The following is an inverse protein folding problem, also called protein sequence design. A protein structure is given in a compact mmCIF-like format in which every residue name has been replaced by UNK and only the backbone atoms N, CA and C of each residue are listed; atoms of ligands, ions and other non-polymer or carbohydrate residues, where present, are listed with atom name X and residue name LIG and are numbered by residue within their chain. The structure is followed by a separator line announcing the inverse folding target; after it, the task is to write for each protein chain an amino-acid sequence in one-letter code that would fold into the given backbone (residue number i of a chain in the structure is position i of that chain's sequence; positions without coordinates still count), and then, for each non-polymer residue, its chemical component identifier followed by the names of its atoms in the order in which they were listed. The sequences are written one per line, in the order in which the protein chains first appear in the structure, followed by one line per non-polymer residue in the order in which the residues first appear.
data_IF_609385176633
#
_entry.id   IF_609385176633
#
_cell.length_a   1.000
_cell.length_b   1.000
_cell.length_c   1.000
_cell.angle_alpha   90.00
_cell.angle_beta   90.00
_cell.angle_gamma   90.00
#
_symmetry.space_group_name_H-M   'P 1'
#
loop_
_entity.id
_entity.type
_entity.pdbx_description
1 polymer ?
#
# COMPACT_ATOMS: atom_id res chain seq x y z
N UNK A 1 -28.26 -5.22 25.49
CA UNK A 1 -27.97 -6.49 24.85
C UNK A 1 -28.25 -5.61 22.82
N UNK A 2 -28.64 -5.02 22.36
CA UNK A 2 -28.37 -4.29 21.03
C UNK A 2 -26.89 -4.18 20.57
N UNK A 3 -25.87 -3.73 21.98
CA UNK A 3 -24.71 -2.90 21.51
C UNK A 3 -23.51 -4.48 21.51
N UNK A 4 -24.26 -5.77 22.35
CA UNK A 4 -23.35 -6.93 22.24
C UNK A 4 -23.18 -7.73 20.78
N UNK A 5 -24.51 -7.40 19.79
CA UNK A 5 -24.93 -7.83 18.59
C UNK A 5 -24.25 -6.96 17.55
N UNK A 6 -24.09 -5.52 17.90
CA UNK A 6 -23.34 -4.68 17.17
C UNK A 6 -21.88 -5.04 16.93
N UNK A 7 -20.93 -5.68 18.08
CA UNK A 7 -20.03 -6.10 19.28
C UNK A 7 -19.59 -7.06 17.95
N UNK A 8 -20.98 -8.27 17.87
CA UNK A 8 -20.37 -9.64 16.83
C UNK A 8 -20.52 -9.16 15.73
N UNK A 9 -21.22 -8.56 15.07
CA UNK A 9 -21.29 -8.55 13.99
C UNK A 9 -20.18 -7.70 13.00
N UNK A 10 -19.41 -6.52 14.04
CA UNK A 10 -18.25 -6.24 13.62
C UNK A 10 -17.04 -6.74 13.20
N UNK A 11 -16.94 -7.97 14.29
CA UNK A 11 -15.56 -8.34 14.47
C UNK A 11 -16.29 -10.02 13.76
N UNK A 12 -15.95 -10.58 12.69
CA UNK A 12 -15.84 -11.51 12.29
C UNK A 12 -14.56 -12.00 12.57
N UNK A 13 -14.07 -13.19 12.83
CA UNK A 13 -12.59 -13.73 12.80
C UNK A 13 -12.16 -13.58 11.82
N UNK A 14 -12.49 -13.90 10.69
CA UNK A 14 -11.91 -14.05 9.53
C UNK A 14 -11.66 -12.26 9.08
N UNK A 15 -12.20 -11.22 9.78
CA UNK A 15 -11.58 -9.60 9.61
C UNK A 15 -10.65 -9.14 10.27
N UNK A 16 -10.90 -9.86 11.56
CA UNK A 16 -9.75 -10.00 12.63
C UNK A 16 -7.83 -10.19 11.69
N UNK A 17 -8.10 -11.63 11.30
CA UNK A 17 -6.74 -12.07 10.57
C UNK A 17 -6.10 -11.59 9.53
N UNK A 18 -7.23 -10.80 8.48
CA UNK A 18 -6.41 -9.56 7.58
C UNK A 18 -6.32 -8.37 8.09
N UNK A 19 -6.80 -7.89 9.33
CA UNK A 19 -6.32 -6.40 9.52
C UNK A 19 -5.23 -5.84 9.91
N UNK A 20 -3.72 -7.20 10.48
CA UNK A 20 -2.92 -6.87 10.79
C UNK A 20 -2.21 -6.33 9.49
N UNK A 21 -2.04 -7.32 8.20
CA UNK A 21 -1.84 -6.93 6.47
C UNK A 21 -2.36 -5.95 6.47
N UNK A 22 -3.42 -5.33 6.35
CA UNK A 22 -4.14 -4.26 5.48
C UNK A 22 -3.42 -2.80 6.34
N UNK A 23 -3.31 -3.04 8.06
CA UNK A 23 -2.76 -1.81 8.46
C UNK A 23 -1.20 -1.78 8.00
N UNK A 24 -0.31 -3.08 7.63
CA UNK A 24 0.91 -3.23 7.35
C UNK A 24 0.74 -2.56 5.84
N UNK A 25 0.08 -3.01 4.83
CA UNK A 25 0.62 -2.23 3.51
C UNK A 25 -0.02 -0.44 3.59
N UNK A 26 -1.20 -0.17 4.63
CA UNK A 26 -1.29 1.02 4.69
C UNK A 26 -0.51 1.77 5.27
N UNK A 27 0.43 1.36 6.83
CA UNK A 27 1.61 2.14 6.55
C UNK A 27 2.73 2.47 5.99
N UNK A 28 2.85 1.45 5.07
CA UNK A 28 3.38 2.02 3.88
C UNK A 28 3.47 2.88 3.20
N UNK A 29 1.90 3.24 2.43
CA UNK A 29 1.04 4.40 2.29
C UNK A 29 1.38 5.61 3.23
N UNK A 30 0.92 5.68 4.40
CA UNK A 30 1.15 6.94 4.99
C UNK A 30 3.05 6.79 4.97
N UNK A 31 3.81 6.44 4.96
CA UNK A 31 5.06 6.87 5.07
C UNK A 31 5.24 7.34 3.79
N UNK A 32 4.74 7.06 2.53
CA UNK A 32 4.93 8.07 1.56
C UNK A 32 4.05 9.68 1.74
N UNK A 33 3.98 9.52 2.88
CA UNK A 33 3.52 11.16 3.08
C UNK A 33 4.63 12.07 3.23
N UNK A 34 5.72 11.43 3.97
CA UNK A 34 6.79 12.19 4.21
C UNK A 34 7.57 12.07 2.91
N UNK A 35 7.51 12.06 1.78
CA UNK A 35 8.61 11.90 0.42
C UNK A 35 8.03 13.58 -0.10
N UNK A 36 7.36 14.19 -0.34
CA UNK A 36 7.15 15.63 -0.67
C UNK A 36 7.62 16.75 0.27
N UNK A 37 8.22 15.71 1.24
CA UNK A 37 9.28 17.02 2.32
C UNK A 37 10.66 16.59 2.36
N UNK A 38 10.91 15.03 2.14
CA UNK A 38 12.38 15.00 1.98
C UNK A 38 12.78 15.51 -0.17
N UNK A 39 11.50 15.40 -0.88
CA UNK A 39 12.01 16.05 -2.17
C UNK A 39 11.83 17.21 -1.75
N UNK A 40 11.11 17.81 -1.23
CA UNK A 40 11.31 19.66 -1.00
C UNK A 40 12.92 19.92 -0.50
N UNK A 41 13.37 18.95 0.13
CA UNK A 41 14.88 19.34 0.41
C UNK A 41 16.28 18.82 -0.08
N UNK A 42 15.51 17.57 -0.98
CA UNK A 42 16.55 16.83 -1.38
C UNK A 42 16.23 16.48 -2.57
N UNK A 43 16.03 17.19 -3.74
CA UNK A 43 15.64 16.41 -4.58
C UNK A 43 15.93 15.21 -5.47
N UNK A 44 17.05 15.83 -6.02
CA UNK A 44 17.93 14.61 -6.80
C UNK A 44 18.11 13.40 -5.80
N UNK A 45 18.52 13.70 -4.38
CA UNK A 45 18.95 12.33 -3.86
C UNK A 45 17.94 11.22 -3.50
N UNK A 46 16.94 11.96 -3.21
CA UNK A 46 15.71 11.40 -2.67
C UNK A 46 15.24 10.78 -4.30
N UNK A 47 15.00 10.90 -5.40
CA UNK A 47 14.48 10.26 -6.48
C UNK A 47 15.50 8.83 -7.18
N UNK A 48 16.85 9.75 -7.03
CA UNK A 48 17.82 8.71 -7.12
C UNK A 48 17.46 7.00 -6.02
N UNK A 49 17.12 7.54 -4.93
CA UNK A 49 17.14 6.84 -3.89
C UNK A 49 15.58 5.49 -4.50
N UNK A 50 14.79 6.66 -4.49
CA UNK A 50 13.51 5.77 -4.72
C UNK A 50 13.41 5.06 -5.97
N UNK A 51 14.18 5.36 -7.29
CA UNK A 51 14.37 4.41 -8.64
C UNK A 51 15.16 3.22 -8.21
N UNK A 52 16.50 3.59 -7.15
CA UNK A 52 16.97 2.45 -6.27
C UNK A 52 16.30 1.25 -5.99
N UNK A 53 15.58 2.03 -5.03
CA UNK A 53 14.29 1.24 -4.36
C UNK A 53 13.67 0.62 -5.23
N UNK A 54 12.58 1.12 -6.13
CA UNK A 54 11.91 0.39 -7.35
C UNK A 54 12.25 -0.72 -8.11
N UNK A 55 13.51 -0.52 -8.59
CA UNK A 55 14.83 -1.64 -9.51
C UNK A 55 15.13 -2.57 -8.24
N UNK A 56 15.39 -2.40 -6.97
CA UNK A 56 15.93 -3.42 -6.36
C UNK A 56 14.69 -4.19 -5.85
N UNK A 57 13.87 -3.84 -5.80
CA UNK A 57 12.03 -4.68 -5.34
C UNK A 57 11.75 -5.29 -6.26
N UNK A 58 12.25 -4.72 -7.74
CA UNK A 58 11.62 -5.44 -9.11
C UNK A 58 12.35 -6.53 -9.18
N UNK A 59 13.65 -6.26 -9.14
CA UNK A 59 14.78 -7.85 -9.04
C UNK A 59 14.66 -8.89 -8.01
N UNK A 60 14.66 -8.01 -7.12
CA UNK A 60 14.22 -9.23 -5.75
C UNK A 60 12.74 -9.71 -5.86
N UNK A 61 11.81 -9.45 -6.53
CA UNK A 61 10.71 -10.12 -6.77
C UNK A 61 10.66 -10.93 -7.70
N UNK A 62 11.89 -10.80 -8.86
CA UNK A 62 11.79 -11.69 -10.11
C UNK A 62 12.43 -12.80 -9.92
N UNK A 63 13.23 -12.57 -8.74
CA UNK A 63 14.45 -13.26 -8.22
C UNK A 63 13.85 -14.98 -7.25
N UNK A 64 12.50 -13.88 -6.47
CA UNK A 64 11.88 -15.23 -5.55
C UNK A 64 10.63 -15.66 -6.65
N UNK A 65 10.59 -14.78 -7.29
CA UNK A 65 9.31 -16.18 -8.43
C UNK A 65 10.38 -17.31 -9.46
N UNK A 66 11.43 -16.82 -9.32
CA UNK A 66 12.58 -17.78 -9.59
C UNK A 66 12.99 -19.01 -8.63
N UNK A 67 12.54 -18.93 -7.16
CA UNK A 67 12.48 -19.84 -6.60
C UNK A 67 13.94 -19.21 -5.36
N UNK A 68 14.42 -18.09 -5.73
CA UNK A 68 15.98 -17.49 -4.59
C UNK A 68 14.69 -16.63 -3.59
N UNK A 69 15.11 -16.74 -2.69
CA UNK A 69 14.56 -15.97 -1.46
C UNK A 69 15.72 -14.94 -1.11
N UNK A 70 15.05 -13.73 -0.99
CA UNK A 70 15.37 -12.64 -1.11
C UNK A 70 14.88 -12.35 0.39
N UNK A 71 15.44 -12.45 1.95
CA UNK A 71 15.24 -12.53 3.08
C UNK A 71 13.88 -11.21 3.20
N UNK A 72 14.73 -10.15 3.13
CA UNK A 72 13.85 -9.21 3.38
C UNK A 72 12.97 -8.44 2.79
N UNK A 73 13.04 -9.09 1.31
CA UNK A 73 11.82 -8.30 0.36
C UNK A 73 10.76 -9.91 0.24
N UNK A 74 11.25 -10.78 0.91
CA UNK A 74 9.95 -11.85 0.69
C UNK A 74 9.28 -11.56 2.16
N UNK A 75 9.81 -11.05 2.83
CA UNK A 75 9.14 -10.42 4.43
C UNK A 75 7.97 -9.54 3.81
N UNK A 76 8.28 -8.44 3.16
CA UNK A 76 7.70 -7.29 2.87
C UNK A 76 6.62 -7.80 1.90
N UNK A 77 6.93 -8.67 1.05
CA UNK A 77 5.97 -8.94 0.22
C UNK A 77 4.84 -10.24 0.79
N UNK A 78 5.71 -10.78 1.70
CA UNK A 78 4.57 -11.93 2.27
C UNK A 78 3.44 -11.07 3.20
N UNK A 79 3.98 -9.99 3.39
CA UNK A 79 2.86 -9.41 4.84
C UNK A 79 2.16 -8.28 4.03
N UNK A 80 2.58 -7.93 2.67
CA UNK A 80 1.98 -6.77 1.78
C UNK A 80 1.15 -7.36 1.08
N UNK A 81 1.55 -8.90 0.72
CA UNK A 81 0.41 -9.37 -0.56
C UNK A 81 -0.84 -9.98 -0.24
N UNK A 82 -1.58 -9.72 -0.71
CA UNK A 82 -3.01 -9.98 -0.72
C UNK A 82 -3.24 -11.72 -1.06
N UNK A 83 -4.57 -12.83 -0.88
CA UNK A 83 -4.33 -13.73 -1.39
C UNK A 83 -3.95 -13.87 -2.59
N UNK A 84 -4.68 -12.83 -4.03
CA UNK A 84 -4.76 -13.35 -5.24
C UNK A 84 -3.32 -13.37 -5.60
N UNK A 85 -2.91 -12.27 -4.80
CA UNK A 85 -1.14 -11.74 -5.55
C UNK A 85 -0.28 -12.96 -5.03
N UNK A 86 -0.34 -14.39 -4.23
CA UNK A 86 0.22 -15.53 -4.00
C UNK A 86 0.71 -16.12 -5.59
N UNK A 87 1.95 -16.27 -5.68
CA UNK A 87 2.72 -16.81 -6.50
C UNK A 87 2.79 -16.15 -7.90
N UNK A 88 2.07 -14.59 -7.84
CA UNK A 88 2.14 -13.67 -8.86
C UNK A 88 3.42 -12.36 -8.37
N UNK A 89 3.63 -11.72 -9.38
CA UNK A 89 4.66 -10.42 -8.69
C UNK A 89 3.21 -9.67 -8.49
N UNK A 90 4.05 -9.17 -7.49
CA UNK A 90 3.35 -7.95 -6.18
C UNK A 90 3.45 -6.40 -6.90
N UNK A 91 2.54 -6.11 -7.79
CA UNK A 91 3.07 -4.74 -8.66
C UNK A 91 2.75 -3.60 -7.55
N UNK A 92 1.83 -3.49 -6.21
CA UNK A 92 1.50 -2.60 -5.98
C UNK A 92 2.70 -1.90 -5.39
N UNK A 93 3.86 -2.04 -4.58
CA UNK A 93 4.69 -0.87 -4.12
C UNK A 93 5.45 -0.47 -5.60
N UNK A 94 5.66 -1.23 -6.52
CA UNK A 94 6.06 -0.90 -8.08
C UNK A 94 5.58 0.41 -8.39
N UNK A 95 4.07 0.21 -8.81
CA UNK A 95 3.42 1.33 -9.31
C UNK A 95 3.06 2.58 -8.27
N UNK A 96 3.45 2.29 -7.13
CA UNK A 96 2.88 3.12 -5.95
C UNK A 96 4.49 4.18 -6.21
N UNK A 97 5.40 3.69 -5.90
CA UNK A 97 7.19 4.07 -5.95
C UNK A 97 6.95 5.05 -7.34
N UNK A 98 6.56 4.35 -8.69
CA UNK A 98 6.60 4.78 -10.06
C UNK A 98 5.77 6.35 -10.14
N UNK A 99 4.52 6.18 -9.80
CA UNK A 99 3.11 7.44 -9.63
C UNK A 99 4.27 8.06 -8.80
N UNK A 100 4.69 8.20 -7.59
CA UNK A 100 5.36 9.38 -7.05
C UNK A 100 6.49 9.69 -7.72
N UNK A 101 7.79 9.46 -8.68
CA UNK A 101 8.84 9.52 -9.97
C UNK A 101 8.16 10.30 -10.42
N UNK A 102 6.81 9.27 -11.56
CA UNK A 102 6.62 10.48 -12.29
C UNK A 102 5.95 11.63 -12.12
N UNK A 103 5.01 11.61 -11.04
CA UNK A 103 4.43 12.78 -10.63
C UNK A 103 5.41 14.24 -10.35
N UNK A 104 6.41 13.87 -10.12
CA UNK A 104 7.30 14.56 -9.08
C UNK A 104 8.53 14.97 -10.39
N UNK A 105 8.65 14.56 -11.32
CA UNK A 105 8.99 14.68 -12.15
C UNK A 105 8.47 15.58 -13.55
N UNK A 106 7.03 15.13 -13.79
CA UNK A 106 6.58 16.25 -14.70
C UNK A 106 5.46 17.51 -13.43
N UNK A 107 5.29 17.42 -12.66
CA UNK A 107 4.54 18.50 -11.95
C UNK A 107 5.45 19.06 -10.96
N UNK A 108 5.00 20.37 -10.90
CA UNK A 108 5.49 21.33 -9.71
C UNK A 108 5.36 20.51 -8.08
N UNK A 109 6.17 21.37 -7.33
CA UNK A 109 6.18 20.78 -6.27
C UNK A 109 5.04 20.87 -5.61
N UNK A 110 3.86 21.99 -5.59
CA UNK A 110 2.53 22.00 -4.88
C UNK A 110 1.78 20.91 -5.34
N UNK A 111 1.84 20.25 -7.10
CA UNK A 111 0.90 19.51 -7.61
C UNK A 111 1.08 18.18 -7.07
N UNK A 112 2.63 17.41 -6.87
CA UNK A 112 2.88 16.52 -6.74
C UNK A 112 2.51 16.35 -5.42
N UNK A 113 2.91 17.03 -4.43
CA UNK A 113 2.27 16.80 -3.39
C UNK A 113 1.27 16.91 -2.29
N UNK A 114 0.48 17.82 -3.04
CA UNK A 114 -0.94 17.60 -3.04
C UNK A 114 -1.76 16.05 -3.49
N UNK A 115 -1.28 15.83 -4.55
CA UNK A 115 -1.24 14.25 -5.16
C UNK A 115 -0.27 13.42 -4.13
N UNK A 116 0.24 13.25 -4.06
CA UNK A 116 0.91 11.68 -2.90
C UNK A 116 -0.10 11.94 -1.67
N UNK A 117 -0.02 13.55 -0.97
CA UNK A 117 -0.67 13.40 0.25
C UNK A 117 -2.36 12.81 0.12
N UNK A 118 -2.69 13.15 -0.84
CA UNK A 118 -3.99 12.58 -1.24
C UNK A 118 -4.52 11.07 -1.54
N UNK A 119 -3.22 10.15 -2.13
CA UNK A 119 -3.16 9.51 -2.07
C UNK A 119 -2.98 8.67 -0.64
N UNK A 120 -1.66 8.58 -0.38
CA UNK A 120 -1.35 8.04 0.86
C UNK A 120 -2.40 8.50 1.96
N UNK A 121 -3.21 9.62 2.25
CA UNK A 121 -4.43 9.76 3.06
C UNK A 121 -5.51 9.35 2.75
N UNK A 122 -6.14 9.21 1.51
CA UNK A 122 -7.52 9.26 0.73
C UNK A 122 -7.22 7.36 0.87
N UNK A 123 -6.88 6.46 0.49
CA UNK A 123 -6.31 5.26 -0.14
C UNK A 123 -6.50 4.93 1.54
N UNK A 124 -5.66 4.99 2.55
CA UNK A 124 -5.64 4.94 3.42
C UNK A 124 -6.54 4.59 4.32
N UNK A 125 -7.55 5.96 4.70
CA UNK A 125 -8.80 6.00 5.47
C UNK A 125 -9.72 5.03 4.88
N UNK A 126 -10.12 5.85 3.41
CA UNK A 126 -10.96 4.89 2.65
C UNK A 126 -11.20 3.22 2.79
N UNK A 127 -9.82 2.34 3.36
CA UNK A 127 -9.32 1.71 3.31
C UNK A 127 -10.02 0.86 4.46
N UNK A 128 -9.78 1.49 5.46
CA UNK A 128 -10.07 1.33 6.85
C UNK A 128 -11.13 1.48 6.99
N UNK A 129 -12.08 2.55 6.35
CA UNK A 129 -13.37 2.76 6.85
C UNK A 129 -13.99 1.52 6.02
N UNK A 130 -13.89 1.59 5.16
CA UNK A 130 -14.88 0.84 4.52
C UNK A 130 -14.94 -1.02 4.62
N UNK A 131 -13.56 -0.89 6.07
CA UNK A 131 -13.81 -2.26 6.47
C UNK A 131 -14.33 -2.30 7.36
N UNK A 132 -14.53 -1.34 8.02
CA UNK A 132 -14.82 -1.35 9.70
C UNK A 132 -16.64 -1.02 9.59
N UNK A 133 -16.98 0.25 8.65
CA UNK A 133 -18.05 0.86 8.60
C UNK A 133 -18.98 0.13 7.07
N UNK A 134 -18.07 -0.25 6.70
CA UNK A 134 -18.88 -1.13 5.05
C UNK A 134 -19.71 -1.72 5.11
N UNK A 135 -21.26 -1.53 5.36
CA UNK A 135 -22.24 -2.60 5.54
C UNK A 135 -22.69 -3.49 4.26
N UNK A 136 -22.25 -2.45 2.93
CA UNK A 136 -23.08 -3.01 1.56
C UNK A 136 -21.70 -3.22 0.58
N UNK A 137 -21.92 -4.28 0.22
CA UNK A 137 -21.00 -4.84 -0.83
C UNK A 137 -21.75 -4.79 -2.22
N UNK A 138 -20.54 -4.23 -2.47
CA UNK A 138 -20.71 -3.78 -4.22
C UNK A 138 -20.74 -5.51 -4.72
N UNK A 139 -22.25 -5.22 -5.70
CA UNK A 139 -22.25 -6.80 -6.78
C UNK A 139 -21.00 -7.04 -7.51
N UNK A 140 -20.61 -5.99 -8.11
CA UNK A 140 -19.70 -6.37 -9.33
C UNK A 140 -18.23 -6.09 -8.85
N UNK A 141 -17.88 -6.59 -7.44
CA UNK A 141 -16.37 -6.63 -7.35
C UNK A 141 -16.60 -7.07 -5.91
N UNK A 142 -15.65 -8.23 -6.15
CA UNK A 142 -15.76 -9.12 -4.78
C UNK A 142 -14.82 -9.05 -3.91
N UNK A 143 -15.22 -8.72 -2.83
CA UNK A 143 -14.81 -8.10 -1.38
C UNK A 143 -14.60 -6.93 -0.83
N UNK A 144 -15.14 -6.18 -2.10
CA UNK A 144 -15.00 -4.40 -1.70
C UNK A 144 -16.51 -4.19 -1.23
N UNK A 145 -16.29 -3.52 -0.04
CA UNK A 145 -17.68 -2.59 0.40
C UNK A 145 -17.51 -1.43 0.07
#
# INVERSE_FOLDING_TARGET
MKLFCLYNGILKPEKLETLPKELFRKSIHWCTAFIPLLLKHFYWPIEVLLLLAVTGYTLSEILRLKGINVPLVSLITRTAARKRDEGKFVLGPVTLVLGIVIASLIFESEYYTIGILSLAFGDGIASISGKMLGRIKIPFIYGKT
#
